data_IF_107163638441
#
_entry.id   IF_107163638441
#
_cell.length_a   1.000
_cell.length_b   1.000
_cell.length_c   1.000
_cell.angle_alpha   90.00
_cell.angle_beta   90.00
_cell.angle_gamma   90.00
#
_symmetry.space_group_name_H-M   'P 1'
#
loop_
_entity.id
_entity.type
_entity.pdbx_description
1 polymer ?
#
# COMPACT_ATOMS: atom_id res chain seq x y z
N UNK A 1 -14.40 23.16 16.40
CA UNK A 1 -14.97 21.92 15.61
C UNK A 1 -16.14 22.68 15.18
N UNK A 2 -17.02 22.71 15.97
CA UNK A 2 -18.39 22.30 15.07
C UNK A 2 -18.81 23.74 14.87
N UNK A 3 -17.98 25.11 15.34
CA UNK A 3 -18.21 26.59 14.48
C UNK A 3 -17.60 26.65 13.04
N UNK A 4 -16.34 25.83 13.20
CA UNK A 4 -15.74 26.00 11.69
C UNK A 4 -15.84 25.52 10.82
N UNK A 5 -16.34 24.03 11.05
CA UNK A 5 -17.26 23.32 9.81
C UNK A 5 -18.29 24.00 9.49
N UNK A 6 -19.58 24.49 10.39
CA UNK A 6 -20.49 25.42 10.22
C UNK A 6 -20.13 26.57 9.31
N UNK A 7 -19.04 27.58 9.44
CA UNK A 7 -19.11 28.15 8.41
C UNK A 7 -18.26 28.03 7.10
N UNK A 8 -17.98 26.65 7.17
CA UNK A 8 -17.45 26.40 5.65
C UNK A 8 -18.25 25.33 4.64
N UNK A 9 -19.83 25.56 5.55
CA UNK A 9 -20.55 24.99 5.28
C UNK A 9 -21.64 26.25 4.59
N UNK A 10 -21.51 27.12 5.36
CA UNK A 10 -22.09 28.24 4.98
C UNK A 10 -21.55 29.24 3.56
N UNK A 11 -20.17 28.81 3.90
CA UNK A 11 -19.04 29.72 2.53
C UNK A 11 -19.85 28.70 1.50
N UNK A 12 -19.88 27.55 1.23
CA UNK A 12 -20.27 26.60 -0.02
C UNK A 12 -21.81 26.77 0.47
N UNK A 13 -22.80 26.85 0.36
CA UNK A 13 -24.17 27.28 0.69
C UNK A 13 -24.33 28.86 -0.11
N UNK A 14 -23.59 29.90 0.57
CA UNK A 14 -23.85 31.28 -0.29
C UNK A 14 -23.21 31.24 -1.94
N UNK A 15 -23.94 31.84 -2.87
CA UNK A 15 -23.51 31.65 -4.39
C UNK A 15 -21.90 31.93 -4.62
N UNK A 16 -21.42 30.79 -4.45
CA UNK A 16 -19.97 30.56 -5.44
C UNK A 16 -18.92 31.78 -5.06
N UNK A 17 -18.20 31.32 -4.00
CA UNK A 17 -16.94 32.21 -3.88
C UNK A 17 -16.14 31.69 -4.85
N UNK A 18 -15.58 33.30 -5.74
CA UNK A 18 -14.70 32.86 -6.60
C UNK A 18 -13.25 33.50 -6.37
N UNK A 19 -12.49 32.70 -6.93
CA UNK A 19 -11.04 33.68 -6.53
C UNK A 19 -10.34 34.36 -7.86
N UNK A 20 -10.46 35.47 -8.04
CA UNK A 20 -10.31 36.31 -9.42
C UNK A 20 -9.27 37.84 -8.58
N UNK A 21 -8.94 37.56 -7.52
CA UNK A 21 -8.05 38.28 -7.35
C UNK A 21 -6.42 37.62 -6.42
N UNK A 22 -5.35 38.36 -6.34
CA UNK A 22 -4.20 37.73 -4.86
C UNK A 22 -4.73 37.82 -3.73
N UNK A 23 -5.62 38.93 -3.38
CA UNK A 23 -5.85 38.88 -1.76
C UNK A 23 -6.73 37.91 -1.29
N UNK A 24 -8.28 37.54 -2.30
CA UNK A 24 -8.74 36.17 -2.38
C UNK A 24 -7.88 34.76 -2.37
N UNK A 25 -7.25 35.17 -3.50
CA UNK A 25 -6.05 33.54 -3.63
C UNK A 25 -5.36 33.12 -2.14
N UNK A 26 -4.78 34.66 -1.23
CA UNK A 26 -4.01 34.44 -0.46
C UNK A 26 -5.14 34.28 0.86
N UNK A 27 -6.25 34.57 1.01
CA UNK A 27 -7.28 34.05 1.97
C UNK A 27 -7.61 32.61 1.79
N UNK A 28 -7.56 32.11 0.84
CA UNK A 28 -8.04 30.85 0.10
C UNK A 28 -6.91 29.76 -0.03
N UNK A 29 -5.70 30.17 0.68
CA UNK A 29 -4.38 29.22 0.86
C UNK A 29 -4.68 29.32 2.28
N UNK A 30 -5.02 30.31 3.02
CA UNK A 30 -5.02 30.69 4.49
C UNK A 30 -5.84 29.18 4.80
N UNK A 31 -6.87 29.33 4.05
CA UNK A 31 -8.28 28.40 4.61
C UNK A 31 -7.54 26.85 4.59
N UNK A 32 -7.20 26.70 3.33
CA UNK A 32 -6.69 25.31 3.24
C UNK A 32 -6.12 24.97 4.18
N UNK A 33 -4.87 25.90 4.58
CA UNK A 33 -3.91 25.72 5.52
C UNK A 33 -4.75 25.05 7.11
N UNK A 34 -5.52 25.89 7.33
CA UNK A 34 -6.84 25.76 8.55
C UNK A 34 -7.21 24.43 8.72
N UNK A 35 -7.77 24.15 7.48
CA UNK A 35 -8.61 22.94 6.77
C UNK A 35 -7.62 21.65 6.70
N UNK A 36 -6.46 21.65 6.15
CA UNK A 36 -5.34 20.57 6.64
C UNK A 36 -5.02 20.57 7.85
N UNK A 37 -4.77 21.48 8.56
CA UNK A 37 -4.72 21.23 10.25
C UNK A 37 -5.39 20.51 10.51
N UNK A 38 -6.84 20.55 10.38
CA UNK A 38 -8.05 20.25 11.37
C UNK A 38 -8.10 18.52 10.70
N UNK A 39 -7.80 18.45 9.64
CA UNK A 39 -8.10 17.04 8.77
C UNK A 39 -7.26 15.99 9.70
N UNK A 40 -5.74 16.13 9.72
CA UNK A 40 -4.41 15.99 10.14
C UNK A 40 -4.64 15.72 12.11
N UNK A 41 -5.42 16.89 12.60
CA UNK A 41 -5.98 16.52 13.63
C UNK A 41 -6.99 15.62 13.64
N UNK A 42 -8.01 15.58 13.37
CA UNK A 42 -8.94 14.38 13.41
C UNK A 42 -8.70 13.40 12.90
N UNK A 43 -7.27 12.76 12.04
CA UNK A 43 -7.05 11.94 11.76
C UNK A 43 -5.75 11.24 13.12
N UNK A 44 -5.14 12.50 13.95
CA UNK A 44 -4.45 11.97 14.75
C UNK A 44 -5.83 11.31 15.98
N UNK A 45 -6.65 11.80 16.40
CA UNK A 45 -7.35 11.77 17.66
C UNK A 45 -7.86 10.15 16.99
N UNK A 46 -8.27 10.02 15.73
CA UNK A 46 -8.73 8.63 14.99
C UNK A 46 -7.59 7.43 15.42
N UNK A 47 -6.69 8.03 15.31
CA UNK A 47 -5.90 6.74 14.87
C UNK A 47 -4.67 6.31 16.55
N UNK A 48 -5.19 7.45 17.75
CA UNK A 48 -5.25 7.46 19.44
C UNK A 48 -6.49 6.81 19.50
N UNK A 49 -7.72 7.02 18.99
CA UNK A 49 -8.60 5.96 19.70
C UNK A 49 -8.60 4.36 18.98
N UNK A 50 -8.28 4.35 17.97
CA UNK A 50 -7.95 2.85 17.14
C UNK A 50 -7.13 2.44 17.90
N UNK A 51 -5.77 2.89 18.18
CA UNK A 51 -4.62 2.19 19.17
C UNK A 51 -5.89 1.83 20.53
N UNK A 52 -5.84 2.73 21.20
CA UNK A 52 -6.51 2.44 22.53
C UNK A 52 -7.45 0.70 22.53
N UNK A 53 -8.60 1.46 21.08
CA UNK A 53 -9.63 0.22 21.26
C UNK A 53 -8.99 -1.34 20.60
N UNK A 54 -7.86 -1.45 19.95
CA UNK A 54 -6.96 -2.38 19.94
C UNK A 54 -6.00 -2.88 21.13
N UNK A 55 -5.56 -1.91 21.83
CA UNK A 55 -5.13 -2.38 23.69
C UNK A 55 -5.64 -2.94 23.94
N UNK A 56 -6.88 -2.46 24.40
CA UNK A 56 -8.54 -2.83 25.15
C UNK A 56 -8.99 -4.00 24.30
N UNK A 57 -9.12 -4.31 23.39
CA UNK A 57 -9.21 -5.95 22.63
C UNK A 57 -8.17 -6.79 23.10
N UNK A 58 -6.96 -6.63 23.15
CA UNK A 58 -5.56 -7.27 22.85
C UNK A 58 -5.84 -7.80 24.42
N UNK A 59 -5.62 -7.33 25.37
CA UNK A 59 -5.74 -7.14 26.68
C UNK A 59 -7.13 -7.72 27.25
N UNK A 60 -8.48 -7.87 26.77
CA UNK A 60 -9.40 -8.26 27.46
C UNK A 60 -9.37 -10.18 26.54
N UNK A 61 -8.60 -10.54 25.41
CA UNK A 61 -7.99 -11.14 25.13
C UNK A 61 -6.80 -12.20 25.52
N UNK A 62 -6.25 -11.41 25.97
CA UNK A 62 -4.63 -12.27 26.91
C UNK A 62 -4.95 -13.54 27.55
N UNK A 63 -6.07 -13.65 28.13
CA UNK A 63 -5.61 -14.74 28.84
C UNK A 63 -6.81 -16.11 28.02
N UNK A 64 -7.38 -15.58 27.06
CA UNK A 64 -8.12 -16.62 25.98
C UNK A 64 -6.85 -17.12 25.03
N UNK A 65 -5.83 -16.35 24.69
CA UNK A 65 -4.74 -15.96 23.73
C UNK A 65 -3.77 -16.84 24.33
N UNK A 66 -3.71 -16.87 25.45
CA UNK A 66 -2.58 -17.90 26.50
C UNK A 66 -3.12 -18.61 26.35
N UNK A 67 -4.57 -19.30 26.99
CA UNK A 67 -5.35 -20.88 26.97
C UNK A 67 -5.17 -21.35 25.91
N UNK A 68 -5.41 -20.44 24.87
CA UNK A 68 -5.67 -21.25 23.11
C UNK A 68 -3.90 -21.91 23.06
N UNK A 69 -3.22 -21.16 23.07
CA UNK A 69 -1.41 -21.29 23.09
C UNK A 69 -0.95 -22.73 23.50
N UNK A 70 -1.64 -22.84 24.85
CA UNK A 70 -1.23 -23.83 26.03
C UNK A 70 -2.20 -25.22 25.05
N UNK A 71 -3.15 -25.57 24.86
CA UNK A 71 -4.07 -26.32 24.59
C UNK A 71 -3.63 -27.13 23.39
N UNK A 72 -3.15 -25.98 22.11
CA UNK A 72 -2.34 -26.26 21.30
C UNK A 72 -1.18 -26.51 21.23
N UNK A 73 -0.17 -26.27 22.19
CA UNK A 73 0.84 -27.11 22.45
C UNK A 73 0.69 -28.49 23.11
N UNK A 74 -0.17 -28.60 23.91
CA UNK A 74 -0.77 -30.23 24.27
C UNK A 74 -1.01 -30.92 23.15
N UNK A 75 -1.79 -30.21 22.15
CA UNK A 75 -2.44 -31.23 21.25
C UNK A 75 -1.13 -31.54 19.95
N UNK A 76 -0.38 -30.50 20.22
CA UNK A 76 0.86 -30.61 18.89
C UNK A 76 1.60 -32.24 19.64
N UNK A 77 2.19 -31.85 20.83
CA UNK A 77 2.84 -32.74 21.63
C UNK A 77 2.01 -34.52 21.45
N UNK A 78 1.04 -34.21 21.70
CA UNK A 78 0.22 -35.36 21.72
C UNK A 78 -0.41 -36.04 20.44
N UNK A 79 -0.37 -35.39 19.10
CA UNK A 79 0.00 -35.90 18.27
C UNK A 79 1.51 -36.63 17.55
N UNK A 80 2.29 -35.60 18.18
CA UNK A 80 3.37 -36.31 17.25
C UNK A 80 4.75 -37.53 17.91
N UNK A 81 3.71 -37.20 19.49
CA UNK A 81 3.70 -38.75 20.11
C UNK A 81 3.06 -40.23 19.52
N UNK A 82 1.83 -39.71 19.43
CA UNK A 82 1.30 -40.75 18.96
C UNK A 82 2.17 -41.19 17.24
N UNK A 83 2.64 -40.50 16.61
CA UNK A 83 2.91 -40.38 15.17
C UNK A 83 4.09 -41.26 15.44
N UNK A 84 5.38 -41.41 16.20
CA UNK A 84 5.81 -42.42 16.28
C UNK A 84 5.56 -43.46 16.57
N UNK A 85 4.21 -44.13 17.35
CA UNK A 85 4.05 -45.11 16.60
C UNK A 85 2.87 -45.79 15.48
N UNK A 86 2.23 -44.56 15.02
CA UNK A 86 1.66 -44.57 13.65
C UNK A 86 1.71 -43.42 12.87
N UNK A 87 2.76 -43.49 12.27
CA UNK A 87 3.67 -42.23 11.14
C UNK A 87 2.11 -41.86 10.44
N UNK A 88 0.56 -42.49 10.27
CA UNK A 88 -0.56 -41.77 9.70
C UNK A 88 -1.96 -41.69 10.64
N UNK A 89 -1.71 -41.66 11.54
CA UNK A 89 -2.04 -41.57 12.94
C UNK A 89 -2.99 -40.15 12.93
N UNK A 90 -4.15 -40.39 12.93
CA UNK A 90 -5.09 -39.03 12.76
C UNK A 90 -6.67 -39.30 13.92
N UNK A 91 -6.75 -38.42 14.43
CA UNK A 91 -7.95 -38.35 15.76
C UNK A 91 -9.20 -37.27 15.23
N UNK A 92 -10.53 -37.85 15.29
CA UNK A 92 -11.69 -37.42 15.05
C UNK A 92 -12.44 -37.64 16.05
N UNK A 93 -13.31 -36.57 16.42
CA UNK A 93 -14.08 -36.59 18.07
C UNK A 93 -14.98 -35.54 17.68
N UNK A 94 -16.61 -35.51 17.67
CA UNK A 94 -17.25 -34.86 17.74
C UNK A 94 -17.01 -33.16 18.19
N UNK A 95 -16.11 -33.29 19.06
CA UNK A 95 -15.17 -31.82 19.46
C UNK A 95 -14.55 -31.02 18.16
N UNK A 96 -14.26 -31.96 17.36
CA UNK A 96 -13.03 -31.52 16.50
C UNK A 96 -11.71 -32.54 15.95
N UNK A 97 -10.94 -32.42 14.95
CA UNK A 97 -10.07 -33.44 14.59
C UNK A 97 -8.56 -32.71 14.44
N UNK A 98 -7.62 -33.57 14.57
CA UNK A 98 -6.29 -33.67 14.86
C UNK A 98 -5.68 -34.26 13.96
N UNK A 99 -4.98 -33.57 12.95
CA UNK A 99 -4.53 -34.30 11.79
C UNK A 99 -2.68 -33.38 11.60
N UNK A 100 -1.79 -33.90 11.18
CA UNK A 100 -1.09 -33.32 10.19
C UNK A 100 -1.25 -33.09 9.03
N UNK A 101 -0.64 -31.75 8.21
CA UNK A 101 -0.50 -31.63 7.04
C UNK A 101 0.86 -31.74 6.52
N UNK A 102 1.78 -32.17 5.54
CA UNK A 102 2.95 -31.62 4.99
C UNK A 102 2.78 -30.01 4.98
N UNK A 103 3.35 -29.15 5.33
CA UNK A 103 4.15 -27.66 4.71
C UNK A 103 4.97 -27.95 3.54
N UNK A 104 5.15 -27.33 2.61
CA UNK A 104 5.93 -27.41 1.55
C UNK A 104 7.49 -26.47 2.27
N UNK A 105 8.56 -26.90 1.91
CA UNK A 105 9.60 -26.42 2.53
C UNK A 105 9.74 -24.90 1.92
N UNK A 106 10.06 -24.08 2.84
CA UNK A 106 9.80 -22.26 2.31
C UNK A 106 11.53 -21.92 1.73
N UNK A 107 11.03 -21.45 0.56
CA UNK A 107 12.07 -21.42 -0.09
C UNK A 107 12.75 -19.60 0.30
N UNK A 108 13.54 -19.47 0.88
CA UNK A 108 14.16 -18.46 0.94
C UNK A 108 14.96 -18.01 0.71
N UNK A 109 15.02 -16.95 -0.78
CA UNK A 109 15.89 -16.17 -2.04
C UNK A 109 16.77 -15.70 -1.10
N UNK A 110 17.84 -15.32 -1.74
CA UNK A 110 18.74 -14.35 -1.49
C UNK A 110 18.85 -14.62 -3.17
N UNK A 111 17.89 -13.41 -3.49
CA UNK A 111 17.80 -12.57 -4.73
C UNK A 111 19.20 -12.42 -5.41
N UNK A 112 19.98 -11.96 -4.75
CA UNK A 112 21.10 -11.09 -6.17
C UNK A 112 22.65 -12.34 -6.05
N UNK A 113 22.56 -13.40 -5.00
CA UNK A 113 23.34 -14.35 -4.94
C UNK A 113 22.66 -15.65 -6.24
N UNK A 114 21.86 -15.65 -5.88
CA UNK A 114 20.81 -16.77 -6.57
C UNK A 114 20.65 -16.26 -8.21
N UNK A 115 20.69 -15.22 -8.92
CA UNK A 115 20.71 -14.33 -10.15
C UNK A 115 21.68 -14.04 -10.62
N UNK A 116 22.86 -14.38 -9.56
CA UNK A 116 24.28 -13.55 -10.06
C UNK A 116 24.66 -15.90 -10.48
N UNK A 117 24.20 -16.67 -9.75
CA UNK A 117 25.03 -18.04 -9.80
C UNK A 117 23.85 -18.86 -10.66
N UNK A 118 22.80 -18.25 -11.04
CA UNK A 118 21.65 -18.61 -12.21
C UNK A 118 21.54 -18.00 -13.35
N UNK A 119 22.48 -17.31 -13.63
CA UNK A 119 22.69 -16.47 -14.57
C UNK A 119 22.87 -16.90 -15.91
N UNK A 120 21.54 -17.26 -17.58
CA UNK A 120 21.96 -17.68 -18.22
C UNK A 120 21.40 -18.96 -18.15
N UNK A 121 20.70 -19.52 -17.39
CA UNK A 121 19.68 -20.53 -17.02
C UNK A 121 17.75 -19.92 -17.08
N UNK A 122 16.91 -20.50 -17.05
CA UNK A 122 15.53 -20.48 -17.52
C UNK A 122 15.18 -20.10 -15.81
N UNK A 123 15.66 -20.05 -15.27
CA UNK A 123 15.44 -19.96 -13.69
C UNK A 123 15.39 -18.43 -13.27
N UNK A 124 16.15 -17.63 -14.60
CA UNK A 124 16.52 -16.06 -14.24
C UNK A 124 15.88 -15.68 -15.18
N UNK A 125 14.41 -14.60 -15.20
CA UNK A 125 13.94 -13.96 -15.82
C UNK A 125 14.72 -12.68 -16.29
N UNK A 126 14.94 -12.41 -18.07
CA UNK A 126 15.09 -10.98 -18.19
C UNK A 126 13.93 -10.30 -18.45
N UNK A 127 13.82 -8.95 -17.47
CA UNK A 127 13.01 -8.22 -17.52
C UNK A 127 13.27 -7.20 -19.08
N UNK A 128 12.70 -7.10 -19.61
CA UNK A 128 12.94 -6.07 -20.67
C UNK A 128 12.40 -4.63 -19.99
N UNK A 129 12.60 -3.75 -19.45
CA UNK A 129 11.90 -2.45 -20.19
C UNK A 129 12.30 -1.00 -20.66
N UNK A 130 11.59 -0.35 -21.17
CA UNK A 130 11.50 0.77 -21.85
C UNK A 130 12.28 1.69 -21.41
N UNK A 131 13.75 2.41 -21.66
CA UNK A 131 14.66 3.33 -21.35
C UNK A 131 14.17 4.94 -21.18
N UNK A 132 12.79 5.15 -20.42
CA UNK A 132 12.13 6.45 -20.68
C UNK A 132 13.02 7.38 -20.82
N UNK A 133 13.83 7.85 -19.92
CA UNK A 133 14.70 9.11 -19.68
C UNK A 133 15.43 8.86 -21.09
N UNK A 134 16.15 8.29 -21.90
CA UNK A 134 16.55 8.41 -22.63
C UNK A 134 16.22 8.66 -23.99
N UNK A 135 15.13 7.39 -24.03
CA UNK A 135 13.71 8.10 -25.00
C UNK A 135 13.39 9.64 -25.49
N UNK A 136 13.21 10.00 -24.28
CA UNK A 136 12.56 11.29 -24.33
C UNK A 136 13.81 12.25 -24.59
N UNK A 137 15.19 12.09 -24.91
CA UNK A 137 16.29 13.34 -25.27
C UNK A 137 16.41 12.43 -26.33
N UNK A 138 15.96 11.60 -26.90
CA UNK A 138 16.54 11.14 -28.22
C UNK A 138 15.37 11.14 -29.24
N UNK A 139 13.85 10.84 -28.55
CA UNK A 139 13.32 10.72 -29.90
C UNK A 139 12.77 12.48 -30.10
N UNK A 140 11.96 12.47 -31.15
CA UNK A 140 11.15 13.47 -31.89
C UNK A 140 9.55 13.63 -31.53
N UNK A 141 8.96 14.60 -31.09
CA UNK A 141 7.42 14.30 -31.35
C UNK A 141 6.61 14.98 -32.12
N UNK A 142 5.94 14.57 -33.24
CA UNK A 142 5.30 14.85 -34.43
C UNK A 142 3.94 14.46 -34.23
N UNK A 143 3.21 15.65 -34.20
CA UNK A 143 1.87 15.15 -34.16
C UNK A 143 0.98 13.87 -33.30
N UNK A 144 1.82 14.06 -31.84
CA UNK A 144 1.40 13.09 -30.98
C UNK A 144 2.10 11.84 -30.98
N UNK A 145 3.03 11.72 -31.74
CA UNK A 145 3.61 10.43 -32.25
C UNK A 145 4.99 10.98 -32.22
N UNK A 146 5.56 9.33 -31.34
CA UNK A 146 6.97 9.16 -31.12
C UNK A 146 8.04 9.19 -32.19
N UNK A 147 8.82 9.39 -32.71
CA UNK A 147 9.60 9.17 -33.56
C UNK A 147 11.22 9.23 -33.42
N UNK A 148 11.97 8.01 -33.55
CA UNK A 148 13.48 8.29 -33.55
C UNK A 148 14.30 8.70 -34.15
N UNK A 149 15.28 9.85 -34.24
CA UNK A 149 16.11 10.84 -35.22
C UNK A 149 17.03 9.96 -35.85
N UNK A 150 17.30 8.69 -35.48
CA UNK A 150 18.45 7.81 -36.00
C UNK A 150 17.83 6.56 -37.51
N UNK A 151 16.70 6.59 -36.84
CA UNK A 151 16.07 5.45 -37.53
C UNK A 151 14.86 6.58 -38.59
N UNK A 152 14.09 7.04 -38.66
CA UNK A 152 12.83 7.24 -38.69
C UNK A 152 11.53 7.09 -38.53
N UNK A 153 11.99 5.49 -37.68
CA UNK A 153 10.83 4.78 -37.15
C UNK A 153 9.63 5.82 -36.04
N UNK A 154 8.75 4.98 -36.10
CA UNK A 154 8.03 5.81 -35.27
C UNK A 154 7.55 4.51 -34.15
N UNK A 155 7.86 4.83 -33.01
CA UNK A 155 7.81 4.55 -31.79
C UNK A 155 6.09 3.70 -31.26
N UNK A 156 5.53 2.70 -32.34
CA UNK A 156 4.12 2.01 -31.44
C UNK A 156 4.05 1.70 -30.43
N UNK A 157 2.67 2.26 -29.63
CA UNK A 157 2.83 2.01 -28.27
C UNK A 157 3.33 3.45 -27.35
N UNK A 158 3.59 4.42 -27.42
CA UNK A 158 4.02 5.33 -26.74
C UNK A 158 3.57 6.95 -27.90
N UNK A 159 2.10 7.52 -26.68
CA UNK A 159 1.46 8.54 -27.39
C UNK A 159 1.80 9.54 -26.39
N UNK A 160 2.16 10.61 -27.05
CA UNK A 160 2.74 12.32 -26.15
C UNK A 160 1.76 12.93 -26.47
N UNK A 161 1.01 13.21 -25.54
CA UNK A 161 -0.48 14.32 -24.82
C UNK A 161 0.73 15.48 -24.88
N UNK A 162 0.19 16.57 -25.13
CA UNK A 162 0.68 18.01 -25.36
C UNK A 162 0.83 18.49 -23.70
N UNK A 163 1.94 18.78 -23.67
CA UNK A 163 2.22 19.42 -22.92
C UNK A 163 1.26 20.30 -21.81
N UNK A 164 0.73 19.97 -20.53
CA UNK A 164 -0.37 21.22 -20.20
C UNK A 164 0.32 21.61 -19.08
N UNK A 165 -0.57 22.50 -18.13
CA UNK A 165 0.62 23.16 -17.10
C UNK A 165 -0.70 22.80 -15.94
N UNK A 166 -0.03 21.87 -14.78
CA UNK A 166 -0.87 21.71 -13.51
C UNK A 166 -0.71 23.22 -12.26
N UNK A 167 -1.63 23.36 -11.49
CA UNK A 167 -1.28 24.32 -10.56
C UNK A 167 -0.40 23.39 -9.42
N UNK A 168 0.45 24.35 -9.10
CA UNK A 168 1.39 23.55 -7.62
C UNK A 168 1.42 24.25 -6.68
N UNK A 169 0.16 23.87 -5.34
CA UNK A 169 -0.22 24.26 -4.13
C UNK A 169 0.67 24.22 -2.91
N UNK A 170 2.26 25.11 -2.83
CA UNK A 170 2.38 24.80 -1.70
C UNK A 170 2.59 25.38 -0.51
N UNK A 171 2.14 25.23 0.66
CA UNK A 171 1.71 26.19 1.95
C UNK A 171 2.84 26.22 2.76
N UNK A 172 3.31 27.12 3.51
CA UNK A 172 4.09 27.52 3.97
C UNK A 172 4.21 26.64 5.59
N UNK A 173 5.35 25.85 5.93
CA UNK A 173 4.61 25.41 7.41
C UNK A 173 4.68 26.40 8.34
#
# INVERSE_FOLDING_TARGET
MSNEIAELNALEESQGFTVDDPSKASWALGKLKELRKLTEQNKQLADEQIKRTQEWLDHENEHAKESIDYFESLLNEYIFAEKENDPKWKLSTPNGRLSTRKVPAKWNYNDDQAVEKLKGTDYVKAKYSINKAQLKKDAIVKDGKVILPETGEIVDGVVVEPAGEKAVIKLSE
#
